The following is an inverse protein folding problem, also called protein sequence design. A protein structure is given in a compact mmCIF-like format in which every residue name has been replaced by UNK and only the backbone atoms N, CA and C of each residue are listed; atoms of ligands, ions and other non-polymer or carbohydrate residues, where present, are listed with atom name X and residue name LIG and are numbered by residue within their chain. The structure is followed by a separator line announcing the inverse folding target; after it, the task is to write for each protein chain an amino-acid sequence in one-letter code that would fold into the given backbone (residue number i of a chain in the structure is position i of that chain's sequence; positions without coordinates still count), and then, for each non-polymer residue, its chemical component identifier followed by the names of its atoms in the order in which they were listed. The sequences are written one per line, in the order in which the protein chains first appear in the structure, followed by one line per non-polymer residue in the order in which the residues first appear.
data_IF_187001703354
#
_entry.id   IF_187001703354
#
_cell.length_a   1.000
_cell.length_b   1.000
_cell.length_c   1.000
_cell.angle_alpha   90.00
_cell.angle_beta   90.00
_cell.angle_gamma   90.00
#
_symmetry.space_group_name_H-M   'P 1'
#
loop_
_entity.id
_entity.type
_entity.pdbx_description
1 polymer ?
#
# COMPACT_ATOMS: atom_id res chain seq x y z
N UNK A 1 -9.88 -68.26 25.33
CA UNK A 1 -9.92 -67.40 26.02
C UNK A 1 -8.66 -67.59 27.29
N UNK A 2 -7.16 -67.49 27.06
CA UNK A 2 -6.42 -67.44 28.14
C UNK A 2 -6.40 -66.38 28.85
N UNK A 3 -7.28 -66.13 29.98
CA UNK A 3 -7.02 -64.93 31.13
C UNK A 3 -5.86 -65.10 31.72
N UNK A 4 -4.55 -64.95 31.61
CA UNK A 4 -3.84 -65.08 32.36
C UNK A 4 -3.60 -63.77 33.58
N UNK A 5 -3.36 -63.85 35.10
CA UNK A 5 -3.67 -62.98 36.19
C UNK A 5 -2.75 -62.70 36.12
N UNK A 6 -2.89 -60.74 36.56
CA UNK A 6 -1.93 -60.01 36.24
C UNK A 6 -1.28 -60.15 37.86
N UNK A 7 -0.45 -60.97 38.73
CA UNK A 7 -0.21 -60.50 39.74
C UNK A 7 0.63 -59.83 40.34
N UNK A 8 0.01 -58.92 41.29
CA UNK A 8 0.13 -58.05 41.91
C UNK A 8 1.42 -58.19 42.76
N UNK A 9 2.49 -58.29 42.15
CA UNK A 9 4.04 -58.18 43.31
C UNK A 9 5.00 -57.24 42.47
N UNK A 10 4.66 -55.94 42.15
CA UNK A 10 5.63 -55.14 41.58
C UNK A 10 6.36 -54.78 42.86
N UNK A 11 7.97 -55.10 43.03
CA UNK A 11 8.93 -55.03 43.34
C UNK A 11 9.01 -53.65 43.84
N UNK A 12 9.65 -53.08 45.17
CA UNK A 12 9.01 -51.86 45.34
C UNK A 12 10.96 -50.92 45.01
N UNK A 13 11.90 -51.90 44.25
CA UNK A 13 13.05 -51.76 43.51
C UNK A 13 12.27 -51.05 41.94
N UNK A 14 11.15 -51.37 41.75
CA UNK A 14 10.77 -51.47 40.06
C UNK A 14 10.04 -49.78 40.25
N UNK A 15 9.53 -49.18 41.53
CA UNK A 15 8.50 -48.35 41.30
C UNK A 15 9.67 -47.32 41.65
N UNK A 16 10.99 -47.26 42.55
CA UNK A 16 12.30 -46.10 43.11
C UNK A 16 12.76 -46.63 41.63
N UNK A 17 13.52 -47.34 41.09
CA UNK A 17 14.04 -47.05 39.43
C UNK A 17 12.86 -46.56 39.00
N UNK A 18 11.44 -46.53 38.44
CA UNK A 18 10.44 -45.77 37.82
C UNK A 18 10.86 -44.26 38.59
N UNK A 19 10.70 -44.14 39.95
CA UNK A 19 10.36 -43.02 40.71
C UNK A 19 11.96 -42.09 40.39
N UNK A 20 13.21 -43.10 40.99
CA UNK A 20 14.84 -42.35 40.38
C UNK A 20 14.18 -41.95 38.72
N UNK A 21 14.20 -42.84 37.83
CA UNK A 21 14.28 -42.58 36.34
C UNK A 21 13.01 -41.29 36.07
N UNK A 22 11.96 -41.41 36.39
CA UNK A 22 11.65 -40.14 36.48
C UNK A 22 11.80 -38.66 36.85
N UNK A 23 12.91 -38.61 38.20
CA UNK A 23 13.85 -38.10 38.37
C UNK A 23 14.59 -37.27 37.83
N UNK A 24 15.22 -38.64 37.41
CA UNK A 24 16.17 -38.57 36.15
C UNK A 24 16.21 -37.57 33.97
N UNK A 25 14.08 -38.05 34.34
CA UNK A 25 13.87 -37.45 32.83
C UNK A 25 13.63 -36.37 32.97
N UNK A 26 13.34 -35.61 34.23
CA UNK A 26 13.24 -34.17 34.64
C UNK A 26 14.30 -33.44 34.35
N UNK A 27 15.41 -33.90 34.51
CA UNK A 27 16.92 -33.09 34.15
C UNK A 27 17.26 -33.28 33.27
N UNK A 28 17.14 -34.30 32.23
CA UNK A 28 17.51 -34.52 30.91
C UNK A 28 16.77 -33.44 30.00
N UNK A 29 16.94 -32.17 30.11
CA UNK A 29 17.09 -30.84 29.26
C UNK A 29 17.50 -29.54 29.66
N UNK A 30 18.85 -29.82 30.27
CA UNK A 30 19.52 -28.65 30.94
C UNK A 30 19.70 -27.50 30.20
N UNK A 31 18.98 -26.57 31.15
CA UNK A 31 18.87 -25.56 31.08
C UNK A 31 19.89 -24.72 30.77
N UNK A 32 20.53 -23.66 29.58
CA UNK A 32 21.65 -23.05 29.36
C UNK A 32 22.24 -22.26 30.69
N UNK A 33 23.70 -22.50 31.42
CA UNK A 33 23.90 -22.35 32.31
C UNK A 33 23.65 -20.28 32.02
N UNK A 34 24.13 -19.74 31.45
CA UNK A 34 23.89 -18.31 31.19
C UNK A 34 22.40 -17.96 31.52
N UNK A 35 21.51 -18.62 31.20
CA UNK A 35 19.94 -18.49 30.90
C UNK A 35 19.28 -19.06 32.03
N UNK A 36 17.97 -17.90 32.26
CA UNK A 36 17.04 -18.75 33.27
C UNK A 36 15.39 -19.72 32.25
N UNK A 37 15.47 -20.73 33.18
CA UNK A 37 14.57 -21.49 32.56
C UNK A 37 13.09 -21.57 33.42
N UNK A 38 12.10 -21.50 32.66
CA UNK A 38 10.85 -21.68 33.67
C UNK A 38 9.48 -22.28 32.50
N UNK A 39 9.46 -23.51 33.23
CA UNK A 39 8.39 -24.55 32.35
C UNK A 39 8.62 -24.82 30.76
N UNK A 40 8.57 -24.00 30.22
CA UNK A 40 8.65 -23.65 28.52
C UNK A 40 9.38 -22.48 27.67
N UNK A 41 9.79 -21.39 28.78
CA UNK A 41 10.11 -20.18 28.61
C UNK A 41 11.88 -20.52 28.74
N UNK A 42 12.43 -20.28 27.93
CA UNK A 42 14.20 -19.65 27.92
C UNK A 42 14.75 -18.57 27.84
N UNK A 43 14.86 -17.82 29.11
CA UNK A 43 15.49 -16.37 29.13
C UNK A 43 17.01 -16.14 29.01
N UNK A 44 17.46 -15.65 27.97
CA UNK A 44 18.91 -15.16 28.06
C UNK A 44 19.11 -14.29 28.17
N UNK A 45 18.33 -13.10 28.39
CA UNK A 45 17.93 -11.49 27.80
C UNK A 45 19.52 -11.09 28.85
N UNK A 46 20.04 -9.99 27.83
CA UNK A 46 21.35 -9.08 28.31
C UNK A 46 22.21 -10.01 29.35
N UNK A 47 22.77 -11.12 28.56
CA UNK A 47 23.67 -11.69 29.07
C UNK A 47 24.75 -12.00 28.52
N UNK A 48 25.23 -10.96 27.36
CA UNK A 48 26.62 -10.43 26.49
C UNK A 48 26.86 -11.69 25.41
N UNK A 49 25.77 -12.56 25.21
CA UNK A 49 26.15 -13.91 24.51
C UNK A 49 26.72 -13.39 23.37
N UNK A 50 27.85 -14.23 23.04
CA UNK A 50 28.17 -14.16 21.43
C UNK A 50 28.14 -15.32 20.38
N UNK A 51 27.55 -16.43 21.22
CA UNK A 51 27.23 -17.37 20.31
C UNK A 51 25.95 -17.99 21.27
N UNK A 52 25.29 -18.70 19.94
CA UNK A 52 23.46 -19.24 20.71
C UNK A 52 23.84 -20.18 21.49
N UNK A 53 23.34 -20.11 22.66
CA UNK A 53 23.22 -21.00 24.04
C UNK A 53 22.92 -22.44 23.24
N UNK A 54 24.11 -23.92 23.56
CA UNK A 54 23.44 -25.04 22.64
C UNK A 54 22.93 -26.06 23.38
N UNK A 55 22.03 -25.77 24.49
CA UNK A 55 21.48 -26.32 26.06
C UNK A 55 20.26 -26.05 25.76
N UNK A 56 19.32 -25.48 25.02
CA UNK A 56 17.97 -25.12 24.98
C UNK A 56 17.08 -26.54 24.93
N UNK A 57 16.01 -26.48 25.45
CA UNK A 57 14.91 -27.55 25.92
C UNK A 57 14.06 -27.38 24.53
N UNK A 58 14.35 -28.64 23.86
CA UNK A 58 13.56 -28.79 22.83
C UNK A 58 11.94 -29.07 22.81
N UNK A 59 11.21 -28.65 24.14
CA UNK A 59 10.20 -28.33 24.23
C UNK A 59 9.27 -27.21 24.60
N UNK A 60 10.97 -25.59 24.11
CA UNK A 60 10.93 -24.80 24.51
C UNK A 60 9.48 -24.21 23.50
N UNK A 61 8.67 -23.48 24.17
CA UNK A 61 7.62 -22.32 23.29
C UNK A 61 7.93 -20.91 23.25
N UNK A 62 8.58 -20.45 23.96
CA UNK A 62 9.53 -18.98 24.50
C UNK A 62 10.74 -19.24 24.50
N UNK A 63 11.69 -18.25 23.69
CA UNK A 63 13.18 -18.13 23.36
C UNK A 63 13.54 -16.29 23.26
N UNK A 64 13.73 -16.44 24.54
CA UNK A 64 14.39 -14.46 24.35
C UNK A 64 15.61 -14.76 24.51
N UNK A 65 16.65 -14.35 23.38
CA UNK A 65 17.96 -13.90 23.19
C UNK A 65 18.12 -12.52 23.21
N UNK A 66 17.34 -11.70 23.20
CA UNK A 66 16.90 -10.23 23.25
C UNK A 66 18.64 -9.67 23.95
N UNK A 67 18.96 -8.15 23.40
CA UNK A 67 19.80 -7.87 24.07
C UNK A 67 21.34 -8.32 24.60
N UNK A 68 21.83 -8.78 23.50
CA UNK A 68 22.88 -10.42 23.21
C UNK A 68 23.85 -9.12 22.03
N UNK A 69 25.22 -10.40 21.84
CA UNK A 69 25.80 -9.73 20.76
C UNK A 69 25.85 -10.76 19.62
N UNK A 70 24.96 -11.39 19.61
CA UNK A 70 24.46 -12.77 19.03
C UNK A 70 24.94 -12.15 17.06
N UNK A 71 26.18 -12.53 16.07
CA UNK A 71 26.22 -11.93 15.00
C UNK A 71 25.06 -12.86 13.80
N UNK A 72 24.48 -13.75 14.42
CA UNK A 72 23.67 -15.32 13.22
C UNK A 72 23.38 -16.31 14.11
N UNK A 73 21.98 -16.81 13.83
CA UNK A 73 21.03 -17.52 14.43
C UNK A 73 21.43 -19.08 13.61
N UNK A 74 21.85 -20.49 14.43
CA UNK A 74 22.58 -21.29 13.77
C UNK A 74 20.72 -22.01 13.27
N UNK A 75 21.24 -22.49 12.12
CA UNK A 75 19.98 -23.40 11.06
C UNK A 75 20.30 -24.36 11.65
N UNK A 76 20.76 -25.50 12.23
CA UNK A 76 20.56 -26.74 12.93
C UNK A 76 19.94 -26.94 14.11
N UNK A 77 20.71 -25.85 14.72
CA UNK A 77 20.14 -25.81 16.09
C UNK A 77 18.34 -25.59 16.64
N UNK A 78 18.31 -24.73 15.20
CA UNK A 78 16.79 -23.69 15.26
C UNK A 78 15.79 -25.14 14.51
N UNK A 79 16.50 -26.04 13.87
CA UNK A 79 15.58 -26.71 13.44
C UNK A 79 14.84 -28.04 13.97
N UNK A 80 15.78 -27.65 15.55
CA UNK A 80 15.35 -28.92 16.59
C UNK A 80 14.33 -28.14 17.47
N UNK A 81 13.88 -26.92 17.31
CA UNK A 81 12.79 -26.06 18.20
C UNK A 81 11.62 -26.00 17.80
N UNK A 82 11.22 -26.95 17.17
CA UNK A 82 10.00 -26.90 16.46
C UNK A 82 8.45 -26.35 17.09
N UNK A 83 8.62 -26.87 18.46
CA UNK A 83 7.39 -26.20 19.24
C UNK A 83 7.57 -24.62 19.85
N UNK A 84 8.32 -24.04 19.00
CA UNK A 84 8.32 -22.71 19.63
C UNK A 84 7.70 -21.58 19.00
N UNK A 85 6.93 -21.28 19.75
CA UNK A 85 5.91 -20.16 19.09
C UNK A 85 6.35 -18.79 19.18
N UNK A 86 7.70 -18.22 20.17
CA UNK A 86 7.52 -16.87 20.54
C UNK A 86 9.08 -16.96 20.03
N UNK A 87 10.00 -15.91 19.54
CA UNK A 87 11.39 -16.13 19.28
C UNK A 87 11.18 -14.42 19.59
N UNK A 88 12.55 -14.26 20.36
CA UNK A 88 12.82 -12.08 20.91
C UNK A 88 14.41 -12.49 20.61
N UNK A 89 14.85 -12.18 19.37
CA UNK A 89 16.33 -11.84 19.07
C UNK A 89 16.61 -10.17 18.69
N UNK A 90 15.69 -9.64 19.53
CA UNK A 90 15.96 -7.88 19.77
C UNK A 90 17.25 -7.77 19.94
N UNK A 91 17.96 -6.14 19.44
CA UNK A 91 18.68 -5.36 20.44
C UNK A 91 20.11 -7.02 20.30
N UNK A 92 20.33 -7.16 18.88
CA UNK A 92 21.39 -8.39 18.33
C UNK A 92 22.49 -7.43 17.60
N UNK A 93 23.01 -8.07 17.12
CA UNK A 93 24.08 -7.92 16.08
C UNK A 93 24.23 -8.15 14.51
N UNK A 94 22.88 -9.07 14.37
CA UNK A 94 22.52 -10.05 13.51
C UNK A 94 22.44 -9.41 11.94
N UNK A 95 23.59 -10.36 10.96
CA UNK A 95 24.00 -9.20 9.90
C UNK A 95 23.15 -10.07 8.46
N UNK A 96 23.36 -11.46 8.88
CA UNK A 96 23.48 -12.45 7.69
C UNK A 96 21.64 -12.24 7.11
N UNK A 97 22.10 -12.83 5.76
CA UNK A 97 20.90 -13.09 4.83
C UNK A 97 20.08 -14.40 5.63
N UNK A 98 19.22 -14.46 6.32
CA UNK A 98 18.49 -14.91 6.95
C UNK A 98 18.13 -16.02 5.81
N UNK A 99 18.16 -16.38 5.07
CA UNK A 99 17.83 -17.22 4.10
C UNK A 99 17.99 -18.42 4.78
N UNK A 100 16.53 -19.13 4.72
CA UNK A 100 16.50 -20.81 5.25
C UNK A 100 16.80 -20.64 6.73
N UNK A 101 17.21 -19.51 7.12
CA UNK A 101 17.35 -19.25 9.01
C UNK A 101 16.44 -19.95 9.93
N UNK A 102 15.21 -20.26 9.66
CA UNK A 102 14.49 -20.98 10.48
C UNK A 102 13.62 -21.94 10.27
N UNK A 103 14.58 -23.16 9.72
CA UNK A 103 13.82 -24.15 9.62
C UNK A 103 12.89 -24.98 10.49
N UNK A 104 11.91 -25.80 9.84
CA UNK A 104 11.14 -26.15 10.72
C UNK A 104 10.53 -25.83 12.41
N UNK A 105 10.53 -24.32 11.78
CA UNK A 105 9.67 -23.57 13.22
C UNK A 105 8.54 -23.56 12.89
N UNK A 106 7.60 -24.36 11.99
CA UNK A 106 6.12 -24.29 11.54
C UNK A 106 5.12 -23.40 12.65
N UNK A 107 5.42 -23.79 13.83
CA UNK A 107 4.55 -22.78 15.07
C UNK A 107 4.65 -21.77 15.43
N UNK A 108 6.04 -21.27 14.81
CA UNK A 108 6.57 -19.64 15.33
C UNK A 108 4.94 -18.27 14.83
N UNK A 109 4.56 -18.24 15.90
CA UNK A 109 3.73 -17.06 15.61
C UNK A 109 4.32 -15.67 16.16
N UNK A 110 5.44 -15.32 16.45
CA UNK A 110 6.03 -14.42 16.78
C UNK A 110 7.66 -14.03 16.81
N UNK A 111 7.87 -13.26 15.91
CA UNK A 111 9.37 -12.97 15.62
C UNK A 111 10.02 -11.81 15.76
N UNK A 112 10.42 -11.26 16.64
CA UNK A 112 11.26 -10.05 16.78
C UNK A 112 12.79 -10.16 16.44
N UNK A 113 13.04 -9.39 15.58
CA UNK A 113 14.22 -9.12 14.61
C UNK A 113 14.50 -7.53 15.29
N UNK A 114 14.36 -6.80 16.03
CA UNK A 114 14.12 -5.24 15.66
C UNK A 114 15.67 -4.62 16.51
N UNK A 115 16.38 -3.83 16.08
CA UNK A 115 17.53 -3.30 16.08
C UNK A 115 18.22 -4.18 16.04
N UNK A 116 18.58 -5.04 14.71
CA UNK A 116 19.80 -5.82 14.68
C UNK A 116 20.48 -5.56 13.32
N UNK A 117 21.28 -5.47 12.35
CA UNK A 117 21.80 -5.25 11.32
C UNK A 117 21.57 -5.69 9.97
N UNK A 118 20.17 -6.08 10.24
CA UNK A 118 19.93 -6.98 8.67
C UNK A 118 19.63 -5.87 7.55
N UNK A 119 20.07 -6.36 6.64
CA UNK A 119 20.41 -5.50 4.73
C UNK A 119 18.98 -5.62 4.03
N UNK A 120 18.34 -6.56 3.67
CA UNK A 120 17.42 -6.99 2.94
C UNK A 120 16.88 -8.24 3.34
N UNK A 121 15.66 -8.82 3.03
CA UNK A 121 14.69 -9.41 2.83
C UNK A 121 13.91 -10.11 1.84
N UNK A 122 14.41 -11.81 1.30
CA UNK A 122 13.90 -12.80 0.39
C UNK A 122 12.75 -13.11 0.72
N UNK A 123 12.39 -13.82 -0.63
CA UNK A 123 11.33 -15.06 -0.82
C UNK A 123 11.29 -16.02 0.40
N UNK A 124 12.73 -16.46 0.72
CA UNK A 124 13.13 -17.77 1.82
C UNK A 124 13.31 -17.54 2.83
N UNK A 125 13.84 -15.85 3.33
CA UNK A 125 14.23 -15.83 4.92
C UNK A 125 12.67 -16.27 5.49
N UNK A 126 11.29 -15.71 5.32
CA UNK A 126 10.43 -16.44 5.89
C UNK A 126 9.31 -17.58 5.66
N UNK A 127 9.85 -18.06 4.20
CA UNK A 127 9.24 -18.94 4.06
C UNK A 127 8.72 -20.00 4.97
N UNK A 128 9.56 -20.76 6.00
CA UNK A 128 8.74 -21.67 6.68
C UNK A 128 8.09 -21.88 8.00
N UNK A 129 7.81 -20.16 8.08
CA UNK A 129 7.03 -19.66 9.39
C UNK A 129 5.83 -19.38 8.86
N UNK A 130 4.63 -20.35 8.48
CA UNK A 130 3.50 -20.17 7.87
C UNK A 130 2.64 -19.84 9.10
N UNK A 131 3.01 -20.12 10.07
CA UNK A 131 1.79 -19.38 11.36
C UNK A 131 2.22 -18.16 11.67
N UNK A 132 3.39 -17.29 10.85
CA UNK A 132 3.73 -16.07 11.69
C UNK A 132 2.46 -15.13 11.55
N UNK A 133 2.19 -14.47 12.75
CA UNK A 133 1.27 -13.39 13.27
C UNK A 133 1.74 -12.12 13.34
N UNK A 134 3.21 -11.90 13.80
CA UNK A 134 3.81 -11.14 14.72
C UNK A 134 5.06 -10.42 14.13
N UNK A 135 5.26 -10.10 13.69
CA UNK A 135 6.88 -9.53 12.75
C UNK A 135 7.21 -8.53 13.19
N UNK A 136 8.67 -8.07 13.70
CA UNK A 136 8.74 -7.16 13.99
C UNK A 136 9.98 -6.71 13.43
N UNK A 137 10.41 -5.84 12.94
CA UNK A 137 12.02 -5.64 12.02
C UNK A 137 12.53 -4.46 12.06
N UNK A 138 11.73 -3.44 12.80
CA UNK A 138 11.92 -2.20 13.48
C UNK A 138 13.59 -1.84 13.73
N UNK A 139 14.25 -0.84 13.52
CA UNK A 139 15.49 -0.63 13.95
C UNK A 139 16.58 -1.51 12.83
N UNK A 140 16.37 -1.82 11.78
CA UNK A 140 17.30 -2.49 11.41
C UNK A 140 17.93 -1.05 10.20
N UNK A 141 18.61 -0.14 10.47
CA UNK A 141 18.70 0.46 9.75
C UNK A 141 19.34 0.71 8.43
N UNK A 142 20.00 -0.55 8.25
CA UNK A 142 21.32 -1.64 6.90
C UNK A 142 19.97 -1.86 5.72
N UNK A 143 19.06 -2.02 6.40
CA UNK A 143 17.52 -2.87 5.66
C UNK A 143 17.60 -1.83 4.42
N UNK A 144 17.58 -2.09 3.35
CA UNK A 144 17.71 -1.31 2.01
C UNK A 144 16.50 -1.66 0.96
N UNK A 145 15.97 -3.18 1.47
CA UNK A 145 15.30 -3.83 0.44
C UNK A 145 14.45 -5.09 0.69
N UNK A 146 13.08 -5.21 0.64
CA UNK A 146 12.62 -6.13 0.72
C UNK A 146 11.74 -6.64 -0.23
N UNK A 147 12.09 -7.92 -0.77
CA UNK A 147 11.55 -8.00 -2.59
C UNK A 147 10.00 -8.44 -2.33
N UNK A 148 9.43 -8.27 -3.64
CA UNK A 148 8.31 -8.35 -3.58
C UNK A 148 7.39 -9.58 -3.08
N UNK A 149 8.14 -11.32 -3.20
CA UNK A 149 7.89 -12.35 -2.93
C UNK A 149 8.46 -12.31 -1.35
N UNK A 150 8.35 -11.59 -0.60
CA UNK A 150 8.95 -11.89 0.95
C UNK A 150 8.37 -12.19 1.99
N UNK A 151 6.69 -12.07 1.56
CA UNK A 151 5.97 -12.81 2.73
C UNK A 151 4.85 -13.55 1.93
N UNK A 152 5.35 -14.16 0.37
CA UNK A 152 3.96 -15.00 -0.23
C UNK A 152 3.10 -15.74 0.82
N UNK A 153 4.44 -16.97 1.76
CA UNK A 153 3.98 -17.74 2.52
C UNK A 153 3.62 -17.23 3.49
N UNK A 154 3.52 -16.09 4.00
CA UNK A 154 3.36 -15.82 5.64
C UNK A 154 1.61 -15.27 5.16
N UNK A 155 0.54 -15.69 4.87
CA UNK A 155 -0.64 -15.54 5.01
C UNK A 155 -1.21 -15.16 6.21
N UNK A 156 -0.69 -15.63 7.59
CA UNK A 156 -1.39 -15.79 8.30
C UNK A 156 -0.70 -13.78 9.19
N UNK A 157 0.20 -13.52 8.69
CA UNK A 157 0.52 -12.46 9.55
C UNK A 157 -0.42 -11.00 9.37
N UNK A 158 -0.57 -10.92 11.02
CA UNK A 158 -1.50 -9.65 11.05
C UNK A 158 -0.73 -7.96 11.51
N UNK A 159 0.32 -8.40 11.31
CA UNK A 159 1.65 -7.26 12.50
C UNK A 159 2.73 -7.49 11.15
N UNK A 160 2.96 -6.34 11.08
CA UNK A 160 4.25 -5.99 10.68
C UNK A 160 4.80 -4.75 11.15
N UNK A 161 6.16 -4.55 11.45
CA UNK A 161 6.38 -3.23 12.10
C UNK A 161 8.03 -2.97 11.30
N UNK A 162 8.17 -2.25 10.31
CA UNK A 162 9.34 -2.12 9.59
C UNK A 162 9.06 -0.60 10.13
N UNK A 163 9.57 -0.26 10.76
CA UNK A 163 9.92 1.72 11.26
C UNK A 163 11.44 1.77 11.43
N UNK A 164 12.03 2.57 11.30
CA UNK A 164 13.30 3.19 11.44
C UNK A 164 14.02 2.14 10.93
N UNK A 165 14.06 1.40 9.33
CA UNK A 165 15.24 0.73 8.54
C UNK A 165 15.06 1.73 7.62
N UNK A 166 16.10 1.31 6.14
CA UNK A 166 16.68 1.96 5.45
C UNK A 166 15.61 2.00 4.13
N UNK A 167 15.09 2.09 4.48
CA UNK A 167 13.91 1.22 3.16
C UNK A 167 13.82 2.47 2.61
N UNK A 168 14.01 3.09 1.38
CA UNK A 168 13.96 4.30 -0.22
C UNK A 168 12.64 3.48 -1.03
N UNK A 169 12.08 2.07 -0.87
CA UNK A 169 10.85 2.34 -1.66
C UNK A 169 10.64 0.78 -1.17
N UNK A 170 8.88 0.38 -1.47
CA UNK A 170 8.27 -0.76 -0.63
C UNK A 170 7.69 -1.03 -1.91
N UNK A 171 7.33 -1.98 -2.60
CA UNK A 171 6.07 -2.51 -3.45
C UNK A 171 4.71 -2.54 -2.46
N UNK A 172 3.49 -2.56 -3.30
CA UNK A 172 2.09 -3.24 -2.98
C UNK A 172 2.04 -4.30 -2.82
N UNK A 173 2.60 -4.98 -4.12
CA UNK A 173 2.49 -6.62 -4.38
C UNK A 173 3.33 -7.38 -3.28
N UNK A 174 4.06 -6.51 -2.27
CA UNK A 174 4.76 -7.53 -1.35
C UNK A 174 3.42 -7.78 0.11
N UNK A 175 2.50 -7.43 -0.33
CA UNK A 175 1.55 -7.39 0.68
C UNK A 175 0.17 -8.04 -0.17
N UNK A 176 0.19 -8.24 -1.20
CA UNK A 176 -0.81 -8.64 -1.94
C UNK A 176 -1.16 -10.08 -1.41
N UNK A 177 -0.54 -10.81 -0.87
CA UNK A 177 -0.69 -12.06 -0.39
C UNK A 177 -1.15 -11.91 0.83
N UNK A 178 -1.48 -11.05 1.61
CA UNK A 178 -1.07 -11.20 3.45
C UNK A 178 -2.76 -10.59 3.82
N UNK A 179 -3.94 -11.41 2.78
CA UNK A 179 -5.33 -11.07 3.47
C UNK A 179 -5.69 -10.39 4.90
N UNK A 180 -4.73 -10.95 6.04
CA UNK A 180 -5.30 -10.66 7.50
C UNK A 180 -4.23 -9.77 7.91
N UNK A 181 -3.67 -8.71 7.01
CA UNK A 181 -2.77 -7.94 7.56
C UNK A 181 -3.79 -6.63 8.07
N UNK A 182 -3.20 -6.60 9.01
CA UNK A 182 -4.23 -5.38 9.88
C UNK A 182 -3.22 -3.95 9.97
N UNK A 183 -2.07 -3.92 10.58
CA UNK A 183 -1.30 -3.25 10.82
C UNK A 183 0.15 -3.25 10.05
N UNK A 184 0.58 -1.85 9.68
CA UNK A 184 1.77 -1.46 9.36
C UNK A 184 2.48 -0.58 9.27
N UNK A 185 3.74 -0.83 10.46
CA UNK A 185 4.03 0.59 10.88
C UNK A 185 5.40 0.36 9.80
N UNK A 186 5.78 2.11 8.81
CA UNK A 186 6.51 2.44 7.97
C UNK A 186 7.04 3.65 8.22
N UNK A 187 7.19 4.41 9.32
CA UNK A 187 7.72 5.04 9.74
C UNK A 187 9.37 5.40 9.85
N UNK A 188 9.96 6.43 9.52
CA UNK A 188 11.15 6.97 9.98
C UNK A 188 11.86 6.05 8.65
N UNK A 189 11.97 6.14 7.25
CA UNK A 189 12.23 5.17 6.55
C UNK A 189 12.80 6.31 5.25
N UNK A 190 13.87 6.75 4.38
CA UNK A 190 14.69 7.20 3.95
C UNK A 190 13.53 7.36 2.08
N UNK A 191 12.08 7.58 2.51
CA UNK A 191 11.35 7.10 1.34
C UNK A 191 11.87 8.53 0.27
N UNK A 192 12.34 7.57 -1.15
CA UNK A 192 12.08 8.56 -2.42
C UNK A 192 10.30 8.26 -3.13
N UNK A 193 10.13 9.30 -2.77
CA UNK A 193 8.96 9.61 -3.32
C UNK A 193 8.88 10.11 -4.46
N UNK A 194 8.98 9.45 -5.70
CA UNK A 194 9.20 9.42 -7.53
C UNK A 194 8.27 9.39 -7.69
N UNK A 195 8.16 9.06 -9.53
CA UNK A 195 6.97 8.44 -9.56
C UNK A 195 6.97 6.51 -9.58
N UNK A 196 8.17 6.20 -9.37
CA UNK A 196 8.38 4.73 -9.06
C UNK A 196 7.10 4.42 -7.81
N UNK A 197 6.78 5.11 -6.38
CA UNK A 197 6.37 5.55 -5.36
C UNK A 197 5.33 5.77 -5.86
N UNK A 198 4.45 6.28 -6.72
CA UNK A 198 3.34 6.48 -7.31
C UNK A 198 2.13 5.26 -6.83
N UNK A 199 2.39 4.15 -7.17
CA UNK A 199 1.56 3.15 -6.83
C UNK A 199 1.40 2.58 -5.62
N UNK A 200 2.45 2.43 -4.59
CA UNK A 200 2.65 2.44 -3.69
C UNK A 200 2.36 3.47 -2.54
N UNK A 201 2.25 4.76 -2.61
CA UNK A 201 2.05 5.77 -2.00
C UNK A 201 -0.14 5.45 -2.54
N UNK A 202 -0.52 5.10 -3.68
CA UNK A 202 -1.70 5.16 -3.79
C UNK A 202 -2.51 3.89 -3.49
N UNK A 203 -1.91 2.62 -3.00
CA UNK A 203 -2.28 1.67 -2.13
C UNK A 203 -2.33 1.81 -0.83
N UNK A 204 -1.23 2.75 0.38
CA UNK A 204 -1.30 3.22 1.35
C UNK A 204 -2.73 4.08 1.64
N UNK A 205 -3.32 4.59 0.83
CA UNK A 205 -4.12 5.35 1.32
C UNK A 205 -6.05 4.57 0.52
N UNK A 206 -5.96 3.50 -0.17
CA UNK A 206 -7.34 2.48 -0.41
C UNK A 206 -7.03 1.30 0.32
N UNK A 207 -6.13 0.80 0.69
CA UNK A 207 -5.91 -0.15 1.67
C UNK A 207 -7.17 -0.24 3.27
N UNK A 208 -7.55 -0.84 4.05
CA UNK A 208 -7.91 -1.03 5.23
C UNK A 208 -7.02 -1.41 5.66
N UNK A 209 -5.97 -1.44 5.67
CA UNK A 209 -4.69 -1.86 6.71
C UNK A 209 -4.50 -0.05 7.73
N UNK A 210 -4.41 -0.44 8.90
CA UNK A 210 -4.08 0.41 9.45
C UNK A 210 -2.21 0.60 9.17
N UNK A 211 -2.24 2.45 9.38
CA UNK A 211 -0.88 2.96 9.76
C UNK A 211 -1.00 3.43 10.46
N UNK A 212 -0.31 3.41 11.71
CA UNK A 212 -0.67 4.23 13.11
C UNK A 212 0.03 5.62 12.86
N UNK A 213 1.17 5.73 12.30
CA UNK A 213 2.53 6.80 12.34
C UNK A 213 2.01 7.61 10.54
N UNK A 214 0.79 7.71 9.87
CA UNK A 214 1.16 7.71 8.51
C UNK A 214 1.59 9.25 8.29
N UNK A 215 0.54 10.08 9.35
CA UNK A 215 0.56 11.44 9.20
C UNK A 215 2.03 12.10 9.69
N UNK A 216 2.63 11.46 10.36
CA UNK A 216 4.13 11.72 10.72
C UNK A 216 5.03 10.59 9.83
N UNK A 217 4.71 10.16 9.05
CA UNK A 217 5.66 9.78 7.78
C UNK A 217 5.75 11.01 6.25
N UNK A 218 7.13 11.10 6.65
CA UNK A 218 7.75 11.93 5.38
C UNK A 218 8.76 11.22 4.52
N UNK A 219 8.41 11.95 3.20
CA UNK A 219 9.78 11.86 2.15
C UNK A 219 11.04 12.19 2.08
N UNK A 220 11.58 11.92 2.04
CA UNK A 220 13.78 11.97 2.09
C UNK A 220 13.92 12.74 0.91
N UNK A 221 13.54 12.10 -0.42
CA UNK A 221 13.77 12.59 -1.37
C UNK A 221 12.59 12.15 -2.41
N UNK A 222 12.35 13.04 -3.30
CA UNK A 222 13.98 14.03 -3.76
C UNK A 222 13.75 15.23 -3.33
N UNK A 223 14.46 16.09 -3.15
CA UNK A 223 14.86 17.63 -2.34
C UNK A 223 13.32 18.57 -2.74
N UNK A 224 12.72 17.82 -3.89
CA UNK A 224 11.56 19.27 -4.27
C UNK A 224 10.40 18.01 -3.22
N UNK A 225 10.65 17.20 -3.13
CA UNK A 225 9.85 16.51 -2.17
C UNK A 225 9.75 16.14 -0.89
N UNK A 226 10.98 16.70 -0.16
CA UNK A 226 11.55 16.43 1.05
C UNK A 226 10.80 17.09 2.25
N UNK A 227 10.44 16.31 3.20
CA UNK A 227 9.78 16.88 4.45
C UNK A 227 8.00 17.26 3.86
N UNK A 228 7.20 16.75 3.47
CA UNK A 228 6.42 15.96 2.58
C UNK A 228 5.82 15.07 3.30
N UNK A 229 4.47 15.16 3.91
CA UNK A 229 3.41 13.61 4.12
C UNK A 229 3.44 13.25 3.06
N UNK A 230 3.50 11.91 3.32
CA UNK A 230 3.25 10.61 2.20
C UNK A 230 1.78 10.96 1.53
N UNK A 231 0.79 11.26 2.30
CA UNK A 231 -0.63 11.46 1.88
C UNK A 231 -0.12 13.07 0.95
N UNK A 232 0.21 14.29 1.63
CA UNK A 232 0.48 14.94 0.27
C UNK A 232 1.03 14.64 -0.98
N UNK A 233 2.74 14.06 -0.67
CA UNK A 233 3.50 13.74 -2.05
C UNK A 233 2.56 12.78 -2.99
N UNK A 234 1.79 12.00 -2.55
CA UNK A 234 0.72 11.24 -2.96
C UNK A 234 -0.14 11.97 -4.53
N UNK A 235 -0.58 13.30 -4.09
CA UNK A 235 -1.52 14.10 -4.81
C UNK A 235 -0.47 14.98 -5.85
N UNK A 236 0.71 15.41 -5.27
CA UNK A 236 1.91 16.02 -6.41
C UNK A 236 2.27 15.03 -7.22
N UNK A 237 2.83 14.10 -6.57
CA UNK A 237 2.96 12.84 -7.69
C UNK A 237 2.29 12.12 -8.74
N UNK A 238 0.39 12.40 -8.09
CA UNK A 238 -0.20 12.13 -9.32
C UNK A 238 0.02 12.90 -10.51
N UNK A 239 -0.06 14.17 -9.94
CA UNK A 239 -0.14 15.23 -11.38
C UNK A 239 1.49 15.18 -12.03
N UNK A 240 2.31 15.26 -11.25
CA UNK A 240 3.92 15.09 -12.17
C UNK A 240 3.93 13.76 -12.59
N UNK A 241 3.37 12.61 -12.51
CA UNK A 241 4.25 11.41 -13.20
C UNK A 241 2.69 10.77 -14.11
N UNK A 242 1.29 11.05 -13.78
CA UNK A 242 0.44 10.93 -14.30
C UNK A 242 -0.07 11.95 -15.52
N UNK A 243 0.22 13.02 -15.03
CA UNK A 243 -0.30 14.27 -16.03
C UNK A 243 1.03 14.86 -16.75
N UNK A 244 1.21 13.66 -17.60
CA UNK A 244 2.67 13.69 -17.99
C UNK A 244 2.92 14.85 -19.48
N UNK A 245 2.12 16.23 -19.51
CA UNK A 245 2.07 17.14 -20.60
C UNK A 245 3.31 17.60 -21.02
N UNK A 246 3.98 16.76 -21.83
CA UNK A 246 5.20 17.45 -22.12
C UNK A 246 5.01 18.92 -22.93
N UNK A 247 6.30 19.85 -22.77
CA UNK A 247 6.11 21.09 -23.33
C UNK A 247 5.36 20.92 -25.05
N UNK A 248 5.52 20.25 -25.59
CA UNK A 248 4.59 19.64 -27.26
C UNK A 248 3.55 19.23 -26.95
N UNK A 249 3.20 19.01 -25.62
CA UNK A 249 1.77 18.82 -26.13
C UNK A 249 1.09 19.76 -25.95
N UNK A 250 1.88 20.97 -24.28
CA UNK A 250 0.92 22.20 -24.30
C UNK A 250 0.93 23.13 -25.75
N UNK A 251 2.05 23.20 -26.82
CA UNK A 251 1.86 23.66 -27.80
C UNK A 251 1.34 23.37 -29.01
N UNK A 252 0.48 22.21 -28.98
CA UNK A 252 -0.39 20.97 -29.20
C UNK A 252 -1.89 21.47 -29.19
N UNK A 253 -1.72 21.51 -27.61
CA UNK A 253 -3.21 21.82 -26.69
C UNK A 253 -3.24 23.73 -27.16
N UNK A 254 -2.51 23.98 -27.25
CA UNK A 254 -2.50 25.75 -27.77
C UNK A 254 -3.09 26.06 -29.20
N UNK A 255 -2.41 24.99 -30.24
CA UNK A 255 -2.51 25.42 -31.61
C UNK A 255 -3.79 24.97 -31.59
N UNK A 256 -4.39 23.68 -31.41
CA UNK A 256 -5.75 23.38 -31.11
C UNK A 256 -6.98 24.09 -30.57
N UNK A 257 -6.80 25.02 -29.76
CA UNK A 257 -7.41 25.88 -29.17
C UNK A 257 -7.45 27.43 -30.18
N UNK A 258 -6.49 27.86 -30.70
CA UNK A 258 -6.52 28.39 -31.24
C UNK A 258 -7.33 28.65 -32.87
N UNK A 259 -6.82 27.19 -33.35
CA UNK A 259 -7.75 27.05 -34.50
C UNK A 259 -9.12 26.86 -34.12
N UNK A 260 -9.72 26.06 -33.25
CA UNK A 260 -11.35 26.39 -32.86
C UNK A 260 -11.60 27.56 -32.63
N UNK A 261 -10.82 28.34 -32.33
CA UNK A 261 -11.24 29.94 -31.93
C UNK A 261 -11.98 30.54 -33.11
N UNK A 262 -10.69 30.70 -34.17
CA UNK A 262 -10.27 30.94 -35.37
C UNK A 262 -11.62 30.75 -36.17
N UNK A 263 -11.91 29.76 -36.35
CA UNK A 263 -12.73 28.84 -37.03
C UNK A 263 -14.25 29.23 -36.33
N UNK A 264 -14.67 29.15 -35.35
CA UNK A 264 -15.50 29.49 -34.89
C UNK A 264 -16.24 30.96 -35.42
N UNK A 265 -15.25 32.09 -34.67
CA UNK A 265 -15.10 33.04 -35.40
C UNK A 265 -15.30 33.72 -36.59
N UNK A 266 -14.60 32.78 -37.73
CA UNK A 266 -15.18 32.99 -39.05
C UNK A 266 -16.55 32.20 -39.77
N UNK A 267 -17.02 31.24 -39.16
CA UNK A 267 -18.55 30.77 -39.34
C UNK A 267 -19.33 31.44 -38.66
N UNK A 268 -18.84 32.30 -37.49
CA UNK A 268 -20.03 33.48 -37.16
C UNK A 268 -20.23 34.76 -37.64
N UNK A 269 -18.93 34.89 -37.98
CA UNK A 269 -19.31 36.30 -39.07
C UNK A 269 -19.14 35.94 -40.48
N UNK A 270 -19.15 34.67 -40.99
CA UNK A 270 -19.87 34.09 -42.49
C UNK A 270 -21.46 34.48 -42.24
N UNK A 271 -21.87 33.54 -41.13
CA UNK A 271 -23.23 33.63 -41.03
C UNK A 271 -23.83 34.42 -40.59
N UNK A 272 -23.52 35.87 -39.56
CA UNK A 272 -23.81 36.98 -39.74
C UNK A 272 -23.69 37.82 -41.25
N UNK A 273 -22.83 37.70 -42.07
CA UNK A 273 -22.84 37.81 -43.37
C UNK A 273 -23.79 37.63 -43.94
N UNK A 274 -23.98 35.94 -44.28
CA UNK A 274 -25.06 35.50 -45.20
C UNK A 274 -26.61 35.52 -44.51
N UNK A 275 -26.80 36.51 -43.36
CA UNK A 275 -28.14 36.59 -42.99
C UNK A 275 -27.97 37.72 -43.08
N UNK A 276 -26.85 39.32 -42.94
CA UNK A 276 -27.20 40.73 -43.61
C UNK A 276 -28.18 40.75 -45.00
N UNK A 277 -27.07 39.85 -46.29
CA UNK A 277 -26.94 39.68 -47.52
C UNK A 277 -28.30 39.23 -47.93
N UNK A 278 -28.99 37.75 -46.81
CA UNK A 278 -30.26 37.55 -47.51
C UNK A 278 -31.16 38.29 -46.90
N UNK A 279 -31.66 38.99 -45.88
CA UNK A 279 -32.48 39.99 -45.48
C UNK A 279 -32.25 41.31 -45.95
N UNK A 280 -30.86 41.69 -46.51
CA UNK A 280 -31.50 43.39 -46.80
C UNK A 280 -31.56 43.72 -48.36
N UNK A 281 -32.01 42.56 -49.17
CA UNK A 281 -32.38 42.80 -50.50
C UNK A 281 -33.98 42.36 -50.12
N UNK A 282 -34.44 41.71 -49.09
CA UNK A 282 -36.15 41.30 -48.81
C UNK A 282 -36.06 43.27 -48.06
N UNK A 283 -35.31 43.82 -47.36
CA UNK A 283 -36.05 44.78 -46.52
C UNK A 283 -35.84 45.97 -47.11
N UNK A 284 -35.53 46.12 -48.89
CA UNK A 284 -36.34 47.50 -49.35
C UNK A 284 -37.16 47.19 -50.00
N UNK A 285 -38.24 48.56 -49.18
CA UNK A 285 -39.77 48.43 -49.50
C UNK A 285 -39.77 49.02 -50.56
N UNK A 286 -40.50 48.70 -51.76
CA UNK A 286 -40.74 49.33 -53.06
C UNK A 286 -41.38 50.21 -52.63
N UNK A 287 -40.36 51.78 -52.96
CA UNK A 287 -40.84 53.16 -53.40
C UNK A 287 -40.30 53.83 -54.37
N UNK A 288 -41.28 52.67 -55.58
CA UNK A 288 -41.66 54.16 -56.75
C UNK A 288 -42.38 53.51 -57.89
N UNK A 289 -43.71 52.93 -57.62
CA UNK A 289 -44.36 53.05 -58.59
C UNK A 289 -45.83 52.84 -57.94
N UNK A 290 -46.73 54.18 -57.74
CA UNK A 290 -47.80 54.25 -57.84
C UNK A 290 -48.87 55.20 -57.23
N UNK A 291 -48.39 56.35 -58.25
CA UNK A 291 -49.61 57.41 -58.23
C UNK A 291 -50.51 56.45 -59.43
N UNK A 292 -52.15 56.41 -58.96
CA UNK A 292 -53.09 56.84 -58.84
C UNK A 292 -53.94 55.79 -58.62
N UNK A 293 -55.20 56.50 -57.88
CA UNK A 293 -56.49 55.63 -57.10
C UNK A 293 -56.33 55.66 -55.35
N UNK A 294 -56.07 56.21 -54.44
CA UNK A 294 -57.56 56.86 -54.28
C UNK A 294 -58.24 56.02 -53.45
N UNK A 295 -58.68 56.52 -51.98
CA UNK A 295 -59.81 55.91 -51.07
C UNK A 295 -59.69 54.99 -50.43
N UNK A 296 -59.88 54.91 -49.37
CA UNK A 296 -60.52 54.71 -48.13
C UNK A 296 -60.67 53.87 -47.62
N UNK A 297 -60.75 53.70 -46.04
CA UNK A 297 -61.06 52.96 -44.85
C UNK A 297 -60.06 52.05 -44.36
N UNK A 298 -59.13 52.72 -43.16
CA UNK A 298 -60.39 52.92 -41.32
C UNK A 298 -60.20 51.61 -40.69
N UNK A 299 -59.59 51.56 -39.77
CA UNK A 299 -59.33 50.93 -38.88
C UNK A 299 -59.09 49.40 -38.92
N UNK A 300 -58.38 48.26 -38.37
CA UNK A 300 -58.25 47.81 -37.17
C UNK A 300 -57.00 47.57 -36.14
N UNK A 301 -56.60 47.01 -35.40
CA UNK A 301 -55.14 46.58 -34.74
C UNK A 301 -55.18 45.01 -34.55
N UNK A 302 -54.29 44.86 -34.57
CA UNK A 302 -52.96 43.62 -34.04
C UNK A 302 -53.76 42.09 -34.31
N UNK A 303 -52.83 41.05 -34.25
CA UNK A 303 -51.62 41.24 -33.32
C UNK A 303 -49.88 40.75 -33.16
N UNK A 304 -49.05 41.36 -32.49
CA UNK A 304 -48.05 41.07 -31.93
C UNK A 304 -48.01 39.30 -31.64
N UNK A 305 -47.02 38.70 -32.76
CA UNK A 305 -46.45 37.10 -32.30
C UNK A 305 -44.91 37.68 -32.00
N UNK A 306 -45.02 37.07 -30.58
CA UNK A 306 -44.34 36.67 -29.73
C UNK A 306 -43.52 35.84 -29.67
N UNK A 307 -43.17 35.13 -30.73
CA UNK A 307 -42.17 34.14 -31.13
C UNK A 307 -40.50 34.28 -31.87
N UNK A 308 -40.14 35.80 -32.40
CA UNK A 308 -39.02 35.57 -32.25
C UNK A 308 -37.33 35.88 -31.32
N UNK A 309 -37.74 36.04 -30.06
CA UNK A 309 -36.90 36.11 -28.80
C UNK A 309 -36.32 35.17 -27.91
N UNK A 310 -36.79 34.03 -28.37
CA UNK A 310 -36.52 32.37 -27.72
C UNK A 310 -35.54 31.92 -28.44
N UNK A 311 -34.65 32.13 -29.66
CA UNK A 311 -33.66 30.87 -30.14
C UNK A 311 -32.74 31.65 -30.20
N UNK A 312 -32.32 32.61 -29.83
CA UNK A 312 -30.82 33.06 -28.98
C UNK A 312 -30.38 32.96 -27.98
N UNK A 313 -31.35 32.34 -27.30
CA UNK A 313 -30.58 31.82 -25.78
C UNK A 313 -30.45 30.77 -25.78
N UNK A 314 -30.82 29.84 -26.73
CA UNK A 314 -30.54 28.44 -27.12
C UNK A 314 -29.05 27.90 -27.05
N UNK A 315 -28.05 28.90 -27.35
CA UNK A 315 -26.55 28.79 -28.34
C UNK A 315 -25.79 29.14 -27.30
N UNK A 316 -26.08 29.79 -26.38
CA UNK A 316 -25.50 30.16 -24.62
C UNK A 316 -25.71 29.32 -23.48
N UNK A 317 -26.96 28.00 -23.98
CA UNK A 317 -27.13 27.21 -23.29
C UNK A 317 -26.49 25.98 -23.70
N UNK A 318 -25.55 25.98 -25.06
CA UNK A 318 -25.40 24.73 -25.40
C UNK A 318 -23.83 24.43 -25.38
N UNK A 319 -23.33 25.85 -25.02
CA UNK A 319 -21.87 25.99 -24.81
C UNK A 319 -21.97 25.78 -23.25
N UNK A 320 -23.20 26.31 -22.12
CA UNK A 320 -22.97 25.58 -20.75
C UNK A 320 -22.73 24.54 -20.62
N UNK A 321 -23.87 23.39 -21.65
CA UNK A 321 -23.95 22.27 -21.56
C UNK A 321 -22.53 21.29 -21.43
N UNK A 322 -22.60 22.30 -22.73
CA UNK A 322 -20.80 21.24 -23.12
C UNK A 322 -19.99 21.39 -22.15
N UNK A 323 -19.57 22.74 -21.19
CA UNK A 323 -18.43 22.35 -20.41
C UNK A 323 -19.05 22.46 -18.90
N UNK A 324 -20.36 21.78 -18.65
CA UNK A 324 -21.12 21.12 -17.81
C UNK A 324 -20.96 19.48 -17.76
N UNK A 325 -20.91 19.41 -19.31
CA UNK A 325 -20.82 17.81 -19.49
C UNK A 325 -18.94 17.34 -19.60
N UNK A 326 -18.09 18.73 -19.35
CA UNK A 326 -17.17 17.92 -19.40
C UNK A 326 -16.72 18.30 -18.06
N UNK A 327 -17.03 18.76 -17.23
CA UNK A 327 -16.91 18.94 -15.67
C UNK A 327 -17.92 18.12 -14.96
N UNK A 328 -18.66 17.16 -15.44
CA UNK A 328 -19.63 15.59 -14.79
C UNK A 328 -19.16 14.56 -15.30
N UNK A 329 -18.06 14.55 -16.67
CA UNK A 329 -17.77 13.56 -17.00
C UNK A 329 -16.52 13.79 -16.65
N UNK A 330 -15.33 14.46 -15.61
CA UNK A 330 -14.38 14.43 -14.81
C UNK A 330 -14.97 13.52 -13.59
N UNK A 331 -15.88 13.57 -13.16
CA UNK A 331 -16.40 12.94 -12.03
C UNK A 331 -16.88 11.22 -12.42
N UNK A 332 -16.69 11.04 -13.77
CA UNK A 332 -17.33 9.49 -13.82
C UNK A 332 -15.71 8.70 -14.47
N UNK A 333 -14.95 9.44 -14.10
CA UNK A 333 -13.38 8.58 -14.17
C UNK A 333 -12.83 7.71 -13.39
N UNK A 334 -13.93 7.97 -11.43
CA UNK A 334 -13.76 7.44 -10.89
C UNK A 334 -14.03 5.53 -10.87
N UNK A 335 -15.01 5.15 -11.53
CA UNK A 335 -15.37 4.11 -11.67
C UNK A 335 -15.81 2.98 -12.92
N UNK A 336 -14.59 3.33 -13.99
CA UNK A 336 -14.44 2.09 -14.71
C UNK A 336 -12.43 1.76 -14.97
N UNK A 337 -11.93 1.36 -13.56
CA UNK A 337 -10.62 0.62 -13.91
C UNK A 337 -10.67 0.20 -15.66
N UNK A 338 -8.81 0.39 -15.95
CA UNK A 338 -8.25 0.00 -16.56
C UNK A 338 -7.02 -0.40 -16.95
N UNK A 339 -6.49 -1.51 -16.99
CA UNK A 339 -5.58 -2.58 -16.64
C UNK A 339 -3.79 -2.16 -17.29
N UNK A 340 -2.95 -2.03 -17.06
CA UNK A 340 -1.73 -2.51 -17.78
C UNK A 340 -0.61 -2.68 -16.49
#
# INVERSE_FOLDING_TARGET
MYFIPISCHSSPLLWVILALGMKWVEEALSCPPECSCAKWQVNCRGKKLRTFPTTIPLASKKLILAQNNLPRLPLVTMSYLNELVHLDCSHNIITMDLEFSFPGLVKLTSLNLSYNKLTHITSFTFSQLSELLLLNLSGNPLMVKIMEQAFEKNSHLRYIDVNNCGLSYLSAETFQKLDRLRILKIKDNPWNCDCKFLAFSGWLIHTDIKFPDFEDTTCTKPEKMKGLSLRKAKFELHYLCLVHLRPQDFIYICLVTFCIFLGGTLVAWLVGFCTVMYYHPRLRPEHTRNRLYSKNKGLSRLPANRQTCQRTTTWLSLTAGFYSRLSNGANQWELLGAPA
#
